data_IF_171452752408
#
_entry.id   IF_171452752408
#
_cell.length_a   1.000
_cell.length_b   1.000
_cell.length_c   1.000
_cell.angle_alpha   90.00
_cell.angle_beta   90.00
_cell.angle_gamma   90.00
#
_symmetry.space_group_name_H-M   'P 1'
#
loop_
_entity.id
_entity.type
_entity.pdbx_description
1 polymer ?
#
# COMPACT_ATOMS: atom_id res chain seq x y z
N UNK A 1 -12.87 -0.02 8.43
CA UNK A 1 -13.43 1.74 8.21
C UNK A 1 -13.52 1.82 9.84
N UNK A 2 -12.46 2.36 10.47
CA UNK A 2 -12.90 2.52 12.08
C UNK A 2 -12.20 4.14 11.88
N UNK A 3 -11.36 5.00 11.28
CA UNK A 3 -11.45 6.07 11.38
C UNK A 3 -12.29 7.25 10.51
N UNK A 4 -13.05 6.84 9.71
CA UNK A 4 -13.73 7.63 8.68
C UNK A 4 -12.96 8.66 7.90
N UNK A 5 -12.30 7.82 7.29
CA UNK A 5 -11.09 8.95 6.57
C UNK A 5 -10.85 7.83 4.91
N UNK A 6 -10.78 8.73 4.03
CA UNK A 6 -10.12 8.27 3.22
C UNK A 6 -8.47 8.21 2.96
N UNK A 7 -8.08 7.50 1.88
CA UNK A 7 -6.58 7.52 1.86
C UNK A 7 -6.20 7.55 -0.13
N UNK A 8 -4.48 7.52 -0.28
CA UNK A 8 -4.72 7.67 -1.45
C UNK A 8 -3.22 6.84 -1.27
N UNK A 9 -3.40 5.25 -1.72
CA UNK A 9 -1.54 4.62 -1.62
C UNK A 9 -1.05 4.19 -3.04
N UNK A 10 -0.14 4.92 -3.49
CA UNK A 10 0.76 4.99 -4.59
C UNK A 10 1.30 3.52 -5.07
N UNK A 11 0.75 2.43 -5.93
CA UNK A 11 1.54 1.37 -5.87
C UNK A 11 3.14 1.45 -6.45
N UNK A 12 3.62 2.29 -7.18
CA UNK A 12 5.29 2.38 -7.38
C UNK A 12 5.84 2.82 -6.04
N UNK A 13 5.03 3.11 -4.95
CA UNK A 13 5.94 3.13 -3.41
C UNK A 13 5.25 2.07 -2.77
N UNK A 14 4.56 1.03 -2.89
CA UNK A 14 4.57 0.09 -2.37
C UNK A 14 5.97 -1.01 -2.35
N UNK A 15 6.52 -1.04 -1.11
CA UNK A 15 7.88 -1.88 -0.64
C UNK A 15 7.54 -3.41 -1.12
N UNK A 16 8.75 -3.90 -2.40
CA UNK A 16 8.62 -5.13 -2.58
C UNK A 16 9.74 -6.01 -3.08
N UNK A 17 10.08 -7.00 -1.66
CA UNK A 17 10.89 -7.63 -1.81
C UNK A 17 11.63 -7.94 -3.62
N UNK A 18 13.07 -7.84 -3.21
CA UNK A 18 13.90 -7.93 -5.08
C UNK A 18 13.50 -9.73 -5.24
N UNK A 19 13.66 -10.07 -4.44
CA UNK A 19 13.40 -11.82 -4.64
C UNK A 19 11.69 -11.91 -5.33
N UNK A 20 10.70 -11.35 -4.20
CA UNK A 20 9.54 -11.48 -4.84
C UNK A 20 9.16 -11.25 -6.04
N UNK A 21 9.69 -9.95 -6.81
CA UNK A 21 9.83 -9.25 -7.83
C UNK A 21 10.29 -9.57 -8.59
N UNK A 22 11.69 -10.67 -8.46
CA UNK A 22 12.04 -11.56 -9.59
C UNK A 22 11.50 -12.87 -9.71
N UNK A 23 10.72 -13.24 -9.02
CA UNK A 23 9.81 -14.51 -8.81
C UNK A 23 8.20 -13.51 -10.40
N UNK A 24 7.95 -12.99 -9.78
CA UNK A 24 6.82 -12.18 -10.14
C UNK A 24 7.18 -12.14 -11.95
N UNK A 25 8.49 -11.51 -11.84
CA UNK A 25 9.10 -11.20 -13.64
C UNK A 25 8.98 -13.07 -14.21
N UNK A 26 9.62 -14.20 -13.82
CA UNK A 26 9.75 -15.35 -13.97
C UNK A 26 7.96 -15.82 -14.34
N UNK A 27 7.14 -15.81 -14.00
CA UNK A 27 5.67 -15.89 -13.87
C UNK A 27 4.95 -15.12 -14.87
N UNK A 28 5.49 -14.29 -15.30
CA UNK A 28 4.76 -13.04 -15.90
C UNK A 28 3.94 -12.39 -15.16
N UNK A 29 4.12 -12.22 -13.92
CA UNK A 29 2.58 -11.67 -13.09
C UNK A 29 3.10 -10.18 -12.87
N UNK A 30 2.16 -9.22 -12.47
CA UNK A 30 2.65 -8.24 -11.98
C UNK A 30 2.96 -8.06 -9.99
N UNK A 31 4.31 -8.18 -9.90
CA UNK A 31 4.58 -8.10 -8.22
C UNK A 31 3.52 -7.44 -7.51
N UNK A 32 2.87 -6.50 -7.71
CA UNK A 32 1.93 -5.27 -7.07
C UNK A 32 0.63 -6.28 -6.49
N UNK A 33 0.09 -7.10 -7.91
CA UNK A 33 -0.67 -8.15 -7.34
C UNK A 33 -0.64 -9.04 -5.95
N UNK A 34 0.59 -9.71 -5.98
CA UNK A 34 1.60 -10.04 -4.86
C UNK A 34 1.14 -9.19 -3.44
N UNK A 35 1.49 -8.04 -3.60
CA UNK A 35 1.41 -6.91 -2.15
C UNK A 35 0.46 -6.98 -1.94
N UNK A 36 -0.75 -6.37 -2.77
CA UNK A 36 -2.22 -6.28 -2.52
C UNK A 36 -3.01 -6.84 -1.83
N UNK A 37 -2.79 -8.19 -2.51
CA UNK A 37 -3.45 -9.58 -2.25
C UNK A 37 -2.97 -10.56 -1.61
N UNK A 38 -2.25 -10.60 -1.41
CA UNK A 38 -1.64 -11.64 -0.37
C UNK A 38 -1.44 -11.50 0.69
N UNK A 39 -0.47 -11.76 1.68
CA UNK A 39 -1.30 -12.25 3.41
C UNK A 39 0.18 -13.02 3.61
N UNK A 40 0.19 -13.18 5.14
CA UNK A 40 1.62 -13.68 5.81
C UNK A 40 2.41 -12.80 5.94
N UNK A 41 2.75 -11.65 5.19
CA UNK A 41 3.98 -10.56 5.58
C UNK A 41 4.47 -10.40 6.95
N UNK A 42 3.08 -10.52 7.79
CA UNK A 42 3.23 -9.74 9.58
C UNK A 42 3.72 -8.49 9.24
N UNK A 43 3.93 -7.97 8.48
CA UNK A 43 3.96 -6.44 8.27
C UNK A 43 3.07 -5.41 8.81
N UNK A 44 3.92 -4.44 9.85
CA UNK A 44 3.07 -3.03 10.20
C UNK A 44 2.35 -2.32 8.98
N UNK A 45 1.58 -1.58 9.26
CA UNK A 45 0.01 -0.99 8.41
C UNK A 45 0.31 0.45 9.22
N UNK A 46 0.15 1.76 9.42
CA UNK A 46 -0.04 2.54 10.24
C UNK A 46 0.25 4.38 9.50
N UNK A 47 -0.59 4.96 10.27
CA UNK A 47 -0.56 6.37 9.73
C UNK A 47 0.47 6.82 10.58
N UNK A 48 0.68 8.62 10.51
CA UNK A 48 1.17 9.26 11.69
C UNK A 48 0.89 10.82 10.91
N UNK A 49 0.93 11.51 12.05
CA UNK A 49 0.66 13.31 11.62
C UNK A 49 1.75 13.56 10.65
N UNK A 50 1.27 14.55 9.60
CA UNK A 50 2.52 15.22 8.84
C UNK A 50 3.76 15.60 9.25
N UNK A 51 3.66 16.52 10.41
CA UNK A 51 5.14 16.39 11.77
C UNK A 51 6.11 15.56 12.09
N UNK A 52 5.65 14.39 11.71
CA UNK A 52 6.38 13.36 12.09
C UNK A 52 6.76 12.29 10.81
N UNK A 53 7.00 13.11 10.15
CA UNK A 53 7.05 12.05 8.67
C UNK A 53 8.83 11.98 8.85
N UNK A 54 9.58 12.97 8.71
CA UNK A 54 11.04 13.05 8.76
C UNK A 54 11.42 12.26 9.62
N UNK A 55 10.94 11.91 11.22
CA UNK A 55 11.24 11.12 12.22
C UNK A 55 11.10 9.71 11.80
N UNK A 56 10.03 9.65 11.16
CA UNK A 56 9.85 8.05 10.38
C UNK A 56 10.46 7.63 9.83
N UNK A 57 10.65 8.46 8.25
CA UNK A 57 11.50 8.39 7.50
C UNK A 57 13.44 8.08 8.00
N UNK A 58 13.62 8.72 9.07
CA UNK A 58 14.83 8.53 9.64
C UNK A 58 14.94 7.18 10.10
N UNK A 59 14.29 6.45 10.88
CA UNK A 59 14.13 5.12 11.09
C UNK A 59 14.73 4.02 10.29
N UNK A 60 14.55 4.49 8.41
CA UNK A 60 15.46 3.28 7.87
C UNK A 60 14.20 2.18 7.37
N UNK A 61 13.97 1.98 8.37
CA UNK A 61 12.30 0.52 8.31
C UNK A 61 11.45 0.94 8.16
N UNK A 62 10.88 2.11 7.55
CA UNK A 62 9.06 2.31 6.96
C UNK A 62 9.40 2.96 5.52
N UNK A 63 8.60 2.33 4.65
CA UNK A 63 8.32 3.10 3.28
C UNK A 63 6.75 3.98 3.70
N UNK A 64 6.84 5.22 3.16
CA UNK A 64 5.84 6.19 2.89
C UNK A 64 5.16 5.42 1.37
N UNK A 65 4.18 4.83 1.60
CA UNK A 65 3.34 4.14 0.72
C UNK A 65 1.93 5.29 0.42
N UNK A 66 1.46 6.35 0.97
CA UNK A 66 0.31 7.20 0.32
C UNK A 66 0.05 8.23 1.82
N UNK A 67 -0.89 8.85 1.98
CA UNK A 67 -1.67 9.65 2.82
C UNK A 67 -2.53 9.64 3.31
N UNK A 68 -3.18 10.27 3.95
CA UNK A 68 -4.71 10.20 4.78
C UNK A 68 -5.59 11.15 4.10
N UNK A 69 -6.47 11.39 3.42
CA UNK A 69 -7.91 12.06 3.26
C UNK A 69 -9.44 12.87 3.69
N UNK A 70 -9.86 12.88 3.54
CA UNK A 70 -11.09 13.71 4.13
C UNK A 70 -11.75 12.31 3.54
N UNK A 71 -13.15 11.38 4.32
CA UNK A 71 -13.72 10.75 3.98
C UNK A 71 -14.46 10.59 3.04
N UNK A 72 -15.10 11.54 2.42
CA UNK A 72 -15.50 12.36 1.35
C UNK A 72 -14.82 11.96 -0.35
N UNK A 73 -13.33 11.76 -0.37
CA UNK A 73 -12.53 11.32 -1.43
C UNK A 73 -12.35 9.96 -1.43
N UNK A 74 -13.12 8.93 -0.21
CA UNK A 74 -13.13 7.69 -0.61
C UNK A 74 -11.40 7.18 -0.47
N UNK A 75 -11.47 6.14 -0.86
CA UNK A 75 -10.21 5.00 -0.53
C UNK A 75 -9.43 4.20 -1.91
N UNK A 76 -8.55 5.02 -2.49
CA UNK A 76 -7.98 4.36 -3.90
C UNK A 76 -6.31 4.18 -3.79
N UNK A 77 -5.97 3.51 -4.72
CA UNK A 77 -4.77 3.18 -5.90
C UNK A 77 -4.82 4.19 -6.37
N UNK A 78 -3.19 4.50 -6.57
CA UNK A 78 -2.87 5.55 -7.78
C UNK A 78 -1.80 5.21 -8.35
N UNK A 79 -2.15 4.80 -9.62
CA UNK A 79 -1.29 3.87 -10.68
C UNK A 79 -0.11 5.22 -10.86
N UNK A 80 1.14 4.53 -11.29
CA UNK A 80 2.35 5.66 -11.88
C UNK A 80 1.63 6.38 -12.70
N UNK A 81 0.73 6.16 -13.78
CA UNK A 81 0.30 6.90 -14.87
C UNK A 81 -1.02 8.28 -14.01
N UNK A 82 -0.94 8.09 -12.70
CA UNK A 82 -1.94 9.04 -12.03
C UNK A 82 -3.40 8.63 -11.84
N UNK A 83 -3.52 7.55 -12.61
CA UNK A 83 -5.34 6.70 -12.46
C UNK A 83 -5.59 6.41 -10.86
N UNK A 84 -6.91 7.20 -10.64
CA UNK A 84 -7.25 6.71 -9.28
C UNK A 84 -7.98 4.93 -9.86
N UNK A 85 -7.70 4.00 -8.65
CA UNK A 85 -7.98 2.99 -8.73
C UNK A 85 -8.84 2.43 -7.86
N UNK A 86 -10.54 2.69 -7.39
CA UNK A 86 -11.18 2.19 -6.31
C UNK A 86 -10.19 1.16 -4.96
N UNK A 87 -9.79 1.49 -3.94
CA UNK A 87 -9.26 0.43 -3.16
C UNK A 87 -10.80 -0.89 -2.76
N UNK A 88 -10.36 -1.68 -3.06
CA UNK A 88 -11.46 -3.10 -2.70
C UNK A 88 -11.09 -3.92 -1.93
N UNK A 89 -11.54 -4.73 -0.77
CA UNK A 89 -10.83 -5.90 -0.02
C UNK A 89 -11.24 -6.80 -0.82
N UNK A 90 -9.70 -7.43 -1.20
CA UNK A 90 -9.93 -8.90 -1.74
C UNK A 90 -9.52 -10.00 -0.90
N UNK A 91 -9.34 -9.69 0.26
CA UNK A 91 -8.34 -10.20 1.09
C UNK A 91 -8.61 -12.04 1.39
N UNK A 92 -8.39 -12.71 2.00
CA UNK A 92 -8.63 -14.11 1.91
C UNK A 92 -10.11 -14.17 3.00
N UNK A 93 -10.76 -15.42 2.54
CA UNK A 93 -12.44 -15.62 2.92
C UNK A 93 -11.83 -16.45 4.34
N UNK A 94 -12.77 -15.82 5.12
CA UNK A 94 -13.16 -16.52 6.55
C UNK A 94 -13.20 -17.96 6.06
N UNK A 95 -12.19 -18.90 6.52
CA UNK A 95 -12.86 -20.26 6.66
C UNK A 95 -14.51 -20.54 7.05
#
# INVERSE_FOLDING_TARGET
KASECGVRIYLDRIPIAQQTSALADEMHMDPVVAALNGGEDYELLFTVPLEMQEQVMRLGLVDVIGHITPASTGAFLVTPDGQDIRLRAQGFPEK
#
